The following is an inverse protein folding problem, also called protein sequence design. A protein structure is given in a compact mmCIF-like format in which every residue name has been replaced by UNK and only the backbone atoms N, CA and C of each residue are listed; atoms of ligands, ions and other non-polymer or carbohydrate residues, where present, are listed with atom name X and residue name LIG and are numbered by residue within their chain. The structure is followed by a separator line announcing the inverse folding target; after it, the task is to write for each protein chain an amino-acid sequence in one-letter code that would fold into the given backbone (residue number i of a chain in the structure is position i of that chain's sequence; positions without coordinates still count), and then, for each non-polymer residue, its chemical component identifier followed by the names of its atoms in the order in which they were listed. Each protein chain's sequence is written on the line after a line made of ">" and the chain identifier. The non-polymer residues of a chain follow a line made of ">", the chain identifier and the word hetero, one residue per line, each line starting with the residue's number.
data_IF_258980098637
#
_entry.id   IF_258980098637
#
_cell.length_a   1.000
_cell.length_b   1.000
_cell.length_c   1.000
_cell.angle_alpha   90.00
_cell.angle_beta   90.00
_cell.angle_gamma   90.00
#
_symmetry.space_group_name_H-M   'P 1'
#
loop_
_entity.id
_entity.type
_entity.pdbx_description
1 polymer ?
#
# COMPACT_ATOMS: atom_id res chain seq x y z
N UNK A 1 14.30 -6.59 -17.91
CA UNK A 1 14.58 -7.21 -16.79
C UNK A 1 15.40 -7.13 -16.38
N UNK A 2 15.73 -7.01 -14.54
CA UNK A 2 16.96 -6.33 -14.09
C UNK A 2 17.56 -5.02 -14.23
N UNK A 3 17.02 -4.66 -14.57
CA UNK A 3 17.17 -2.59 -14.80
C UNK A 3 17.67 -2.03 -13.16
N UNK A 4 18.05 -2.80 -12.20
CA UNK A 4 18.35 -2.24 -11.20
C UNK A 4 19.13 -1.46 -10.81
N UNK A 5 18.53 0.30 -10.51
CA UNK A 5 19.43 1.24 -10.71
C UNK A 5 19.86 1.39 -9.41
N UNK A 6 20.73 0.69 -8.70
CA UNK A 6 21.13 0.96 -7.58
C UNK A 6 22.15 2.63 -7.07
N UNK A 7 22.12 2.97 -8.28
CA UNK A 7 22.82 4.60 -8.26
C UNK A 7 22.25 4.96 -7.78
N UNK A 8 20.94 5.16 -8.73
CA UNK A 8 19.85 6.36 -8.24
C UNK A 8 19.07 6.11 -6.70
N UNK A 9 18.99 4.54 -6.31
CA UNK A 9 18.77 4.54 -5.52
C UNK A 9 19.26 4.83 -3.54
N UNK A 10 20.41 5.10 -3.63
CA UNK A 10 21.39 5.62 -3.05
C UNK A 10 21.68 7.19 -2.84
N UNK A 11 20.74 8.20 -3.96
CA UNK A 11 20.74 9.23 -3.93
C UNK A 11 19.46 9.43 -2.64
N UNK A 12 19.41 11.10 -2.03
CA UNK A 12 19.13 10.63 -0.78
C UNK A 12 17.60 11.22 -0.86
N UNK A 13 17.05 11.91 -2.56
CA UNK A 13 15.91 11.93 -2.50
C UNK A 13 14.92 10.86 -3.17
N UNK A 14 15.53 9.65 -3.55
CA UNK A 14 15.29 8.09 -3.53
C UNK A 14 15.29 7.80 -2.27
N UNK A 15 16.40 7.38 -1.47
CA UNK A 15 16.33 6.66 0.30
C UNK A 15 14.96 7.07 0.41
N UNK A 16 14.75 8.61 0.69
CA UNK A 16 13.60 8.63 1.40
C UNK A 16 11.93 8.18 0.91
N UNK A 17 11.86 8.37 -0.86
CA UNK A 17 10.76 7.98 -1.33
C UNK A 17 11.08 6.09 -0.97
N UNK A 18 12.13 5.40 -1.17
CA UNK A 18 11.85 4.05 -0.52
C UNK A 18 11.79 3.88 0.67
N UNK A 19 11.69 4.53 1.94
CA UNK A 19 11.69 4.68 3.28
C UNK A 19 10.27 5.13 2.99
N UNK A 20 9.72 5.80 2.46
CA UNK A 20 8.34 6.23 2.37
C UNK A 20 7.30 4.54 1.60
N UNK A 21 7.68 4.04 0.73
CA UNK A 21 7.01 2.88 0.41
C UNK A 21 7.21 1.95 1.00
N UNK A 22 8.40 1.43 1.68
CA UNK A 22 8.52 0.75 2.70
C UNK A 22 7.44 0.79 3.75
N UNK A 23 7.21 1.81 4.29
CA UNK A 23 6.63 1.44 5.43
C UNK A 23 5.25 1.67 5.04
N UNK A 24 4.75 2.46 3.87
CA UNK A 24 3.38 2.23 3.19
C UNK A 24 3.30 0.78 2.80
N UNK A 25 3.65 0.36 1.98
CA UNK A 25 3.85 -1.10 1.43
C UNK A 25 3.80 -2.27 2.54
N UNK A 26 4.43 -1.96 3.71
CA UNK A 26 4.26 -2.99 5.20
C UNK A 26 2.97 -2.64 5.86
N UNK A 27 2.48 -1.73 5.81
CA UNK A 27 0.96 -1.13 6.22
C UNK A 27 0.10 -1.98 5.50
N UNK A 28 0.16 -1.80 4.41
CA UNK A 28 -0.84 -1.57 3.26
C UNK A 28 -0.92 -3.31 3.24
N UNK A 29 0.27 -4.73 3.19
CA UNK A 29 -0.01 -5.60 3.32
C UNK A 29 -0.30 -6.18 4.54
N UNK A 30 0.37 -5.82 5.82
CA UNK A 30 -0.31 -6.05 7.14
C UNK A 30 -1.53 -5.84 7.11
N UNK A 31 -2.42 -4.72 6.64
CA UNK A 31 -3.65 -4.46 6.78
C UNK A 31 -4.53 -4.81 6.26
N UNK A 32 -4.15 -5.74 4.83
CA UNK A 32 -4.61 -6.28 4.02
C UNK A 32 -4.90 -7.76 4.84
N UNK A 33 -3.49 -7.99 4.80
CA UNK A 33 -3.70 -9.73 4.92
C UNK A 33 -4.72 -9.61 6.51
N UNK A 34 -4.58 -8.91 7.12
CA UNK A 34 -5.48 -8.60 8.21
C UNK A 34 -7.05 -8.63 8.01
N UNK A 35 -7.34 -8.08 7.81
CA UNK A 35 -8.55 -7.69 6.98
C UNK A 35 -9.05 -8.93 6.41
N UNK A 36 -8.95 -9.74 5.16
CA UNK A 36 -8.56 -10.75 4.47
C UNK A 36 -8.81 -11.90 5.13
N UNK A 37 -8.00 -11.96 6.43
CA UNK A 37 -7.79 -13.04 7.35
C UNK A 37 -8.96 -13.20 8.09
N UNK A 38 -9.47 -12.04 8.65
CA UNK A 38 -10.46 -11.97 9.22
C UNK A 38 -11.88 -12.42 8.87
N UNK A 39 -11.65 -12.01 7.65
CA UNK A 39 -12.96 -12.28 6.00
C UNK A 39 -13.02 -13.33 6.10
N UNK A 40 -12.09 -14.46 6.01
CA UNK A 40 -11.88 -15.76 5.74
C UNK A 40 -12.21 -16.52 7.38
N UNK A 41 -12.01 -16.04 7.87
CA UNK A 41 -12.54 -16.75 9.59
C UNK A 41 -10.68 -17.98 9.28
N UNK A 42 -9.98 -17.01 9.22
CA UNK A 42 -8.58 -17.90 9.41
C UNK A 42 -7.83 -17.02 10.88
N UNK A 43 -8.50 -16.13 11.37
CA UNK A 43 -8.04 -15.62 12.94
C UNK A 43 -7.99 -16.66 13.58
N UNK A 44 -7.24 -16.73 15.01
CA UNK A 44 -7.17 -17.67 15.89
C UNK A 44 -8.28 -16.99 16.73
N UNK A 45 -8.46 -17.83 17.70
CA UNK A 45 -9.44 -17.45 19.02
C UNK A 45 -9.21 -16.36 19.86
N UNK A 46 -8.40 -15.26 19.33
CA UNK A 46 -8.35 -14.07 20.20
C UNK A 46 -8.16 -13.15 19.00
N UNK A 47 -8.55 -13.37 18.00
CA UNK A 47 -8.65 -12.38 16.50
C UNK A 47 -7.47 -12.15 15.77
N UNK A 48 -6.23 -12.65 16.25
CA UNK A 48 -4.61 -12.55 15.53
C UNK A 48 -4.49 -13.11 14.73
N UNK A 49 -4.02 -12.89 13.31
CA UNK A 49 -3.38 -13.91 12.20
C UNK A 49 -2.19 -14.76 12.92
N UNK A 50 -2.46 -16.14 12.47
CA UNK A 50 -1.63 -16.93 12.60
C UNK A 50 -0.59 -16.73 11.73
N UNK A 51 0.76 -17.01 11.83
CA UNK A 51 2.02 -17.00 11.28
C UNK A 51 2.09 -15.24 10.51
N UNK A 52 1.63 -14.23 11.12
CA UNK A 52 1.73 -13.23 10.00
C UNK A 52 2.95 -13.10 9.49
N UNK A 53 4.37 -13.46 10.55
CA UNK A 53 5.62 -13.17 9.80
C UNK A 53 6.13 -14.23 9.17
N UNK A 54 5.59 -15.64 9.03
CA UNK A 54 5.33 -15.88 7.24
C UNK A 54 4.78 -15.36 6.57
N UNK A 55 3.45 -15.13 6.35
CA UNK A 55 2.50 -14.50 5.64
C UNK A 55 3.39 -13.08 4.60
N UNK A 56 4.29 -12.30 6.07
CA UNK A 56 4.80 -11.07 5.53
C UNK A 56 6.14 -11.49 4.77
N UNK A 57 7.22 -12.28 5.06
CA UNK A 57 7.89 -13.15 4.14
C UNK A 57 7.84 -13.33 3.17
N UNK A 58 6.61 -14.11 2.95
CA UNK A 58 6.23 -14.70 1.26
C UNK A 58 5.92 -13.44 0.55
N UNK A 59 5.25 -12.70 0.87
CA UNK A 59 4.75 -11.42 0.57
C UNK A 59 5.96 -10.35 -0.07
N UNK A 60 6.87 -10.03 0.82
CA UNK A 60 8.07 -9.64 0.63
C UNK A 60 9.29 -10.34 -0.63
N UNK A 61 9.31 -11.71 -0.80
CA UNK A 61 9.66 -12.26 -1.39
C UNK A 61 9.07 -12.48 -3.06
N UNK A 62 7.95 -12.25 -2.57
CA UNK A 62 7.02 -12.03 -4.02
C UNK A 62 7.63 -10.33 -4.47
N UNK A 63 7.40 -9.42 -3.78
CA UNK A 63 7.56 -7.70 -4.08
C UNK A 63 9.13 -7.99 -4.61
N UNK A 64 10.25 -9.01 -3.82
CA UNK A 64 11.61 -8.69 -4.71
C UNK A 64 11.55 -9.88 -5.64
N UNK A 65 11.12 -10.47 -6.20
CA UNK A 65 10.70 -11.12 -7.87
C UNK A 65 10.38 -10.58 -8.46
N UNK A 66 8.99 -9.76 -8.15
CA UNK A 66 8.58 -8.66 -9.16
C UNK A 66 9.49 -7.94 -9.40
N UNK A 67 9.91 -6.84 -8.55
CA UNK A 67 10.86 -6.00 -8.33
C UNK A 67 11.88 -6.23 -9.46
N UNK A 68 11.89 -7.82 -9.82
CA UNK A 68 13.84 -8.14 -10.33
C UNK A 68 12.63 -8.30 -12.12
N UNK A 69 11.91 -8.88 -11.60
CA UNK A 69 11.00 -8.77 -12.86
C UNK A 69 10.91 -7.40 -13.96
N UNK A 70 11.06 -6.31 -12.94
CA UNK A 70 10.52 -4.88 -13.41
C UNK A 70 9.27 -4.72 -12.81
N UNK A 71 8.59 -5.01 -12.40
CA UNK A 71 7.22 -4.63 -11.97
C UNK A 71 7.16 -3.79 -10.88
N UNK A 72 5.68 -3.25 -10.30
CA UNK A 72 5.72 -2.61 -9.02
C UNK A 72 5.41 -3.30 -7.89
N UNK A 73 5.59 -2.72 -6.93
CA UNK A 73 5.51 -3.77 -5.07
C UNK A 73 4.18 -4.82 -5.57
N UNK A 74 3.86 -5.86 -4.91
CA UNK A 74 3.14 -6.94 -5.56
C UNK A 74 2.38 -7.24 -3.74
N UNK A 75 1.01 -7.12 -3.94
CA UNK A 75 0.66 -6.51 -2.34
C UNK A 75 -0.57 -7.63 -2.41
N UNK A 76 -1.18 -7.94 -0.93
CA UNK A 76 -1.96 -8.48 -1.23
C UNK A 76 -3.16 -7.61 -1.39
N UNK A 77 -4.45 -7.83 -2.07
CA UNK A 77 -5.21 -7.43 -2.58
C UNK A 77 -6.57 -7.41 -1.88
N UNK A 78 -6.71 -6.06 -0.97
CA UNK A 78 -8.33 -6.27 -0.26
C UNK A 78 -9.20 -7.03 -1.43
N UNK A 79 -9.61 -7.03 -2.30
CA UNK A 79 -10.52 -7.91 -3.23
C UNK A 79 -10.58 -9.33 -3.08
N UNK A 80 -9.34 -9.76 -2.85
CA UNK A 80 -9.42 -11.21 -2.43
C UNK A 80 -9.78 -11.78 -1.47
N UNK A 81 -10.91 -10.57 -0.66
CA UNK A 81 -12.12 -10.70 0.46
C UNK A 81 -13.38 -11.46 -0.40
N UNK A 82 -13.70 -10.82 -1.68
CA UNK A 82 -14.57 -11.38 -2.67
C UNK A 82 -14.28 -12.99 -3.47
N UNK A 83 -13.28 -13.37 -3.47
CA UNK A 83 -12.80 -14.91 -3.70
C UNK A 83 -13.12 -15.74 -2.46
N UNK A 84 -12.65 -14.97 -1.12
CA UNK A 84 -12.69 -15.33 0.20
C UNK A 84 -14.37 -15.89 0.41
N UNK A 85 -15.05 -15.04 -0.02
CA UNK A 85 -16.68 -14.81 0.62
C UNK A 85 -16.98 -16.19 -0.17
N UNK A 86 -16.69 -16.40 -1.79
CA UNK A 86 -16.96 -17.43 -2.48
C UNK A 86 -16.44 -19.19 -1.84
N UNK A 87 -15.70 -19.05 -1.05
CA UNK A 87 -15.15 -20.58 -0.62
C UNK A 87 -13.46 -20.19 -0.74
N UNK A 88 -12.95 -19.68 -1.66
CA UNK A 88 -11.23 -19.26 -1.44
C UNK A 88 -10.88 -19.16 -0.73
N UNK A 89 -10.22 -20.18 0.17
CA UNK A 89 -10.14 -20.46 1.97
C UNK A 89 -8.33 -21.10 1.55
N UNK A 90 -7.83 -21.14 0.50
CA UNK A 90 -6.93 -22.11 0.58
C UNK A 90 -5.38 -21.76 -0.40
N UNK A 91 -4.36 -21.83 -0.18
CA UNK A 91 -3.37 -21.33 -0.51
C UNK A 91 -3.58 -21.88 -2.24
N UNK A 92 -4.10 -23.06 -2.62
CA UNK A 92 -4.29 -23.98 -3.53
C UNK A 92 -5.24 -22.49 -4.70
N UNK A 93 -6.28 -22.01 -4.26
CA UNK A 93 -6.70 -20.98 -4.88
C UNK A 93 -5.76 -19.65 -5.39
N UNK A 94 -4.93 -19.39 -4.78
CA UNK A 94 -4.02 -18.37 -4.96
C UNK A 94 -3.12 -18.90 -5.92
N UNK A 95 -2.54 -20.25 -5.75
CA UNK A 95 -2.11 -20.90 -7.02
C UNK A 95 -2.41 -21.18 -8.59
N UNK A 96 -4.25 -21.43 -8.39
CA UNK A 96 -4.94 -21.17 -9.68
C UNK A 96 -5.13 -19.62 -10.05
N UNK A 97 -5.14 -19.13 -9.51
CA UNK A 97 -5.35 -17.91 -9.87
C UNK A 97 -4.46 -16.99 -10.46
N UNK A 98 -3.19 -17.17 -9.82
CA UNK A 98 -1.50 -16.88 -10.36
C UNK A 98 -1.44 -17.71 -11.64
N UNK A 99 -1.45 -19.21 -12.00
CA UNK A 99 -1.38 -19.80 -13.12
C UNK A 99 -2.37 -19.22 -14.19
N UNK A 100 -3.87 -18.77 -13.96
CA UNK A 100 -4.77 -18.57 -14.70
C UNK A 100 -4.53 -16.76 -15.32
N UNK A 101 -3.68 -15.95 -14.30
CA UNK A 101 -2.93 -15.07 -14.54
C UNK A 101 -1.75 -14.97 -15.51
N UNK A 102 -1.11 -16.21 -15.45
CA UNK A 102 0.20 -16.66 -16.22
C UNK A 102 -0.55 -16.88 -17.53
N UNK A 103 -1.43 -17.48 -17.93
CA UNK A 103 -1.99 -18.32 -19.19
C UNK A 103 -2.88 -16.78 -20.00
N UNK A 104 -3.64 -15.99 -18.81
CA UNK A 104 -4.10 -14.89 -19.51
C UNK A 104 -2.81 -14.04 -19.95
N UNK A 105 -1.28 -13.90 -19.86
CA UNK A 105 -0.37 -13.45 -20.94
C UNK A 105 -0.70 -13.54 -22.08
N UNK A 106 -1.18 -14.79 -22.39
CA UNK A 106 -1.35 -15.40 -24.23
C UNK A 106 -2.32 -14.62 -24.47
N UNK A 107 -2.86 -14.38 -23.56
CA UNK A 107 -4.21 -13.28 -24.01
C UNK A 107 -4.52 -11.94 -24.16
N UNK A 108 -2.92 -10.88 -23.52
CA UNK A 108 -2.65 -10.55 -23.28
C UNK A 108 -2.82 -9.12 -24.81
N UNK A 109 -2.89 -9.67 -25.94
CA UNK A 109 -3.36 -8.92 -27.13
C UNK A 109 -4.53 -8.93 -27.51
N UNK A 110 -5.34 -9.39 -26.89
CA UNK A 110 -7.10 -9.04 -26.89
C UNK A 110 -7.65 -8.18 -26.24
N UNK A 111 -6.50 -8.30 -24.74
CA UNK A 111 -7.21 -7.50 -23.96
C UNK A 111 -6.28 -6.22 -24.30
N UNK A 112 -5.22 -5.68 -25.11
CA UNK A 112 -5.15 -4.39 -25.72
C UNK A 112 -5.99 -3.65 -26.77
N UNK A 113 -7.30 -5.08 -27.27
CA UNK A 113 -7.88 -3.82 -28.37
C UNK A 113 -8.80 -3.99 -27.56
N UNK A 114 -9.04 -3.51 -26.25
CA UNK A 114 -9.89 -2.82 -25.73
C UNK A 114 -9.81 -1.87 -25.40
N UNK A 115 -10.21 -0.33 -25.80
CA UNK A 115 -9.80 0.97 -26.10
C UNK A 115 -10.02 1.34 -24.33
N UNK A 116 -9.10 2.29 -24.15
CA UNK A 116 -9.06 2.61 -23.09
C UNK A 116 -10.18 3.61 -21.95
N UNK A 117 -10.91 4.15 -22.76
CA UNK A 117 -11.91 4.69 -22.30
C UNK A 117 -13.05 3.99 -21.96
N UNK A 118 -12.99 2.48 -22.70
CA UNK A 118 -13.95 1.29 -22.19
C UNK A 118 -13.54 0.56 -20.77
N UNK A 119 -11.97 0.67 -20.93
CA UNK A 119 -11.53 0.41 -19.29
C UNK A 119 -11.27 1.57 -18.09
N UNK A 120 -11.71 2.52 -18.39
CA UNK A 120 -12.53 3.82 -17.53
C UNK A 120 -12.87 3.19 -16.50
N UNK A 121 -14.27 3.12 -17.07
CA UNK A 121 -15.50 2.55 -15.60
C UNK A 121 -15.04 1.58 -15.00
N UNK A 122 -14.04 0.45 -15.19
CA UNK A 122 -13.73 -0.52 -14.52
C UNK A 122 -12.94 0.66 -13.55
N UNK A 123 -11.34 1.07 -13.69
CA UNK A 123 -10.82 1.59 -12.99
C UNK A 123 -11.22 2.60 -12.01
N UNK A 124 -12.66 3.68 -12.55
CA UNK A 124 -13.34 4.53 -11.98
C UNK A 124 -13.97 4.00 -10.54
N UNK A 125 -14.81 2.51 -10.97
CA UNK A 125 -15.34 1.50 -10.06
C UNK A 125 -14.15 1.14 -9.02
N UNK A 126 -13.25 0.21 -9.36
CA UNK A 126 -12.65 0.09 -8.15
C UNK A 126 -11.56 1.51 -7.31
N UNK A 127 -11.20 2.56 -8.38
CA UNK A 127 -11.00 3.75 -7.35
C UNK A 127 -12.07 3.75 -6.21
N UNK A 128 -13.65 3.92 -6.70
CA UNK A 128 -14.88 4.30 -5.03
C UNK A 128 -14.50 3.26 -4.59
N UNK A 129 -14.33 1.83 -4.97
CA UNK A 129 -14.05 0.64 -3.79
C UNK A 129 -13.31 0.88 -3.17
N UNK A 130 -11.62 1.47 -3.41
CA UNK A 130 -10.65 1.90 -2.24
C UNK A 130 -10.87 3.10 -1.36
N UNK A 131 -11.50 3.83 -2.29
CA UNK A 131 -12.03 5.51 -1.09
C UNK A 131 -12.86 4.30 0.24
N UNK A 132 -13.54 3.69 -0.32
CA UNK A 132 -14.29 2.95 1.27
C UNK A 132 -13.73 2.64 1.99
N UNK A 133 -12.69 2.80 2.25
CA UNK A 133 -11.28 2.27 3.11
C UNK A 133 -11.36 3.50 3.99
N UNK A 134 -11.55 4.83 3.80
CA UNK A 134 -11.83 6.22 4.29
C UNK A 134 -12.84 6.08 5.68
N UNK A 135 -13.48 5.25 5.45
CA UNK A 135 -14.43 4.99 6.08
C UNK A 135 -13.92 4.34 7.50
N UNK A 136 -12.53 3.76 7.72
CA UNK A 136 -12.28 2.86 8.88
C UNK A 136 -11.17 4.09 9.46
N UNK A 137 -11.07 5.25 8.74
CA UNK A 137 -10.00 6.82 9.54
C UNK A 137 -11.47 6.92 10.74
N UNK A 138 -10.92 7.33 11.80
CA UNK A 138 -11.73 8.05 12.90
C UNK A 138 -11.61 9.46 12.57
N UNK A 139 -12.35 10.04 11.96
CA UNK A 139 -12.82 11.39 11.16
C UNK A 139 -13.13 12.39 12.76
N UNK A 140 -14.08 11.67 13.83
CA UNK A 140 -13.59 12.73 15.30
C UNK A 140 -12.78 13.39 15.50
N UNK A 141 -11.40 12.25 15.90
CA UNK A 141 -10.15 12.77 16.11
C UNK A 141 -9.19 13.51 15.15
N UNK A 142 -9.62 15.01 15.24
CA UNK A 142 -8.69 16.06 14.06
C UNK A 142 -7.23 15.68 13.67
N UNK A 143 -6.86 14.96 14.63
CA UNK A 143 -5.42 14.87 14.48
C UNK A 143 -4.91 13.70 13.80
N UNK A 144 -6.00 12.70 13.55
CA UNK A 144 -6.03 11.72 12.71
C UNK A 144 -6.59 11.91 11.11
N UNK A 145 -7.61 12.92 11.43
CA UNK A 145 -8.35 13.57 10.14
C UNK A 145 -7.55 14.36 9.34
N UNK A 146 -6.85 15.52 10.03
CA UNK A 146 -6.15 16.13 8.83
C UNK A 146 -4.87 15.39 7.95
N UNK A 147 -4.16 14.88 8.76
CA UNK A 147 -3.22 14.12 7.91
C UNK A 147 -3.99 13.45 6.99
N UNK A 148 -4.76 12.66 6.70
CA UNK A 148 -5.46 11.64 6.24
C UNK A 148 -5.99 12.92 4.84
N UNK A 149 -6.62 13.65 5.53
CA UNK A 149 -6.94 15.15 4.45
C UNK A 149 -5.94 15.24 2.92
N UNK A 150 -4.90 15.56 4.10
CA UNK A 150 -3.43 16.41 3.54
C UNK A 150 -2.95 15.15 2.20
N UNK A 151 -2.84 14.29 2.81
CA UNK A 151 -2.01 13.01 1.46
C UNK A 151 -3.49 12.68 0.57
N UNK A 152 -4.64 13.06 0.68
CA UNK A 152 -5.66 12.89 0.02
C UNK A 152 -6.05 13.99 -1.36
N UNK A 153 -5.64 15.57 -0.55
CA UNK A 153 -5.69 16.48 -1.85
C UNK A 153 -3.93 16.77 -2.44
N UNK A 154 -3.12 16.69 -1.56
CA UNK A 154 -1.47 16.23 -2.27
C UNK A 154 -1.31 15.88 -2.80
N UNK A 155 -1.82 14.32 -3.12
CA UNK A 155 -1.09 14.00 -3.69
C UNK A 155 -1.52 13.97 -5.57
N UNK A 156 -3.36 13.70 -5.66
CA UNK A 156 -3.38 14.73 -7.23
C UNK A 156 -2.86 15.72 -7.21
N UNK A 157 -2.84 16.89 -6.47
CA UNK A 157 -2.50 18.21 -6.20
C UNK A 157 -0.48 18.65 -6.80
N UNK A 158 0.08 17.39 -6.49
CA UNK A 158 1.25 17.24 -6.60
C UNK A 158 1.92 16.37 -7.56
N UNK A 159 0.77 15.24 -8.30
CA UNK A 159 0.74 14.62 -9.41
C UNK A 159 1.86 13.43 -8.69
N UNK A 160 2.21 13.36 -7.68
CA UNK A 160 3.47 12.19 -6.80
C UNK A 160 2.77 12.09 -5.58
N UNK A 161 2.62 10.66 -5.47
CA UNK A 161 1.87 9.49 -4.41
C UNK A 161 3.19 9.91 -3.37
N UNK A 162 4.48 10.24 -3.53
CA UNK A 162 5.00 10.09 -2.62
C UNK A 162 5.49 11.19 -2.07
N UNK A 163 5.20 12.64 -2.68
CA UNK A 163 4.89 13.77 -2.28
C UNK A 163 3.50 14.12 -0.91
N UNK A 164 2.24 13.23 -1.56
CA UNK A 164 1.49 13.35 -1.09
C UNK A 164 1.59 12.38 0.48
N UNK A 165 2.44 11.52 0.56
CA UNK A 165 2.56 10.81 1.54
C UNK A 165 3.21 11.52 2.67
N UNK A 166 4.12 12.08 1.77
CA UNK A 166 5.36 12.74 2.74
C UNK A 166 5.08 13.96 3.78
N UNK A 167 3.87 14.62 3.25
CA UNK A 167 3.06 15.86 3.24
C UNK A 167 2.37 15.28 4.19
N UNK A 168 1.50 14.00 3.83
CA UNK A 168 0.72 13.33 5.00
C UNK A 168 1.69 13.06 6.41
N UNK A 169 2.41 12.02 6.70
CA UNK A 169 3.44 12.06 7.55
C UNK A 169 4.23 13.04 8.72
N UNK A 170 4.37 13.94 7.64
CA UNK A 170 4.77 15.68 8.39
C UNK A 170 3.35 16.48 9.19
N UNK A 171 2.55 16.28 8.27
CA UNK A 171 0.99 16.93 8.82
C UNK A 171 0.72 15.85 10.17
N UNK A 172 0.70 14.58 10.03
CA UNK A 172 0.58 13.83 11.13
C UNK A 172 1.38 14.02 12.86
N UNK A 173 2.69 13.91 12.39
CA UNK A 173 3.44 14.01 13.27
C UNK A 173 3.05 15.47 14.37
N UNK A 174 3.11 16.77 13.28
CA UNK A 174 3.10 17.96 13.25
C UNK A 174 1.26 18.40 14.61
N UNK A 175 0.82 17.52 13.62
CA UNK A 175 -0.78 17.88 14.54
C UNK A 175 -0.74 17.13 15.67
N UNK A 176 -0.15 16.15 15.99
CA UNK A 176 0.07 14.92 17.11
C UNK A 176 0.55 15.79 18.55
N UNK A 177 1.55 16.72 17.58
CA UNK A 177 2.60 17.22 18.58
C UNK A 177 2.16 18.38 19.19
N UNK A 178 1.16 19.04 18.65
CA UNK A 178 0.66 20.40 18.91
C UNK A 178 -0.59 20.30 19.79
N UNK A 179 -1.14 18.95 19.68
CA UNK A 179 -2.20 18.56 20.53
C UNK A 179 -1.67 17.80 21.48
N UNK A 180 -0.08 17.84 21.93
CA UNK A 180 -0.05 17.28 23.05
C UNK A 180 0.27 15.58 22.96
N UNK A 181 -0.31 14.98 22.15
CA UNK A 181 -0.35 13.94 22.02
C UNK A 181 1.30 13.12 21.35
N UNK A 182 1.79 13.64 21.36
CA UNK A 182 3.28 12.97 21.55
C UNK A 182 3.43 11.47 21.48
N UNK A 183 2.83 10.61 22.59
CA UNK A 183 3.16 9.37 23.07
C UNK A 183 2.42 8.54 22.32
N UNK A 184 1.65 9.35 21.19
CA UNK A 184 1.07 7.90 19.98
C UNK A 184 1.33 8.35 18.75
N UNK A 185 2.52 8.61 18.10
CA UNK A 185 3.91 9.20 17.33
C UNK A 185 4.43 7.59 17.48
N UNK A 186 4.44 6.70 16.34
CA UNK A 186 5.28 5.51 16.54
C UNK A 186 6.88 6.13 16.81
N UNK A 187 8.17 5.48 16.88
CA UNK A 187 9.24 5.54 16.35
C UNK A 187 9.85 5.89 14.61
N UNK A 188 8.77 4.65 14.10
CA UNK A 188 9.26 4.83 12.60
C UNK A 188 8.67 6.09 12.07
N UNK A 189 7.55 6.65 12.30
CA UNK A 189 6.77 7.68 12.08
C UNK A 189 7.56 8.88 12.60
N UNK A 190 8.23 8.62 13.76
CA UNK A 190 9.07 10.45 13.85
C UNK A 190 10.46 10.16 12.94
N UNK A 191 10.95 8.75 12.60
CA UNK A 191 12.38 8.71 11.67
C UNK A 191 11.71 9.22 10.01
N UNK A 192 11.00 8.58 10.10
CA UNK A 192 10.09 8.98 8.42
C UNK A 192 9.81 10.71 8.21
N UNK A 193 9.23 10.87 9.48
CA UNK A 193 9.01 12.67 9.30
C UNK A 193 10.06 13.11 9.39
N UNK A 194 11.20 13.35 10.06
CA UNK A 194 12.51 13.68 9.91
C UNK A 194 13.29 13.91 8.68
N UNK A 195 13.34 12.72 8.03
CA UNK A 195 13.65 12.50 6.84
C UNK A 195 12.45 13.21 5.50
N UNK A 196 11.94 12.98 5.90
CA UNK A 196 10.70 13.82 5.01
C UNK A 196 10.98 15.51 4.65
N UNK A 197 11.37 15.91 6.24
CA UNK A 197 11.61 17.21 6.48
C UNK A 197 12.79 17.60 6.00
N UNK A 198 14.11 16.37 6.06
CA UNK A 198 14.83 17.20 5.41
C UNK A 198 15.02 17.00 4.11
N UNK A 199 14.25 15.96 3.63
CA UNK A 199 13.98 16.16 1.83
C UNK A 199 13.51 17.52 1.50
N UNK A 200 12.29 18.13 1.99
CA UNK A 200 11.93 19.25 1.65
C UNK A 200 13.01 20.45 1.90
N UNK A 201 13.31 20.38 2.69
CA UNK A 201 14.30 21.25 3.30
C UNK A 201 15.59 21.76 2.54
N UNK A 202 15.99 20.56 1.80
CA UNK A 202 17.62 20.29 1.74
C UNK A 202 17.87 20.11 0.24
N UNK A 203 16.75 18.99 -0.54
CA UNK A 203 16.51 18.57 -1.78
C UNK A 203 15.37 18.71 -2.14
N UNK A 204 14.08 19.83 -2.55
CA UNK A 204 13.42 20.33 -3.14
C UNK A 204 13.56 21.75 -3.31
#
# INVERSE_FOLDING_TARGET
>A
FMQLDFAAAFDISMMSVIFAFLFVDLFDTSGTLVAVTQKAGLADEKGNMPRLGRALSADSSATIAGAMLGTSTTTSYIESVAGVSVGGRTGLTAVVVGICFLLMMFFAPLAQMVPAYATAGAILYVAVLMLQNLKFVDWDDMTDAIPVTVVLLMTPLTFSIAHGIALGFISYTAVKVLCGKKDQVSISVWILTALFVFKFAFLS
#
